data_IF_920938728007
#
_entry.id   IF_920938728007
#
_cell.length_a   1.000
_cell.length_b   1.000
_cell.length_c   1.000
_cell.angle_alpha   90.00
_cell.angle_beta   90.00
_cell.angle_gamma   90.00
#
_symmetry.space_group_name_H-M   'P 1'
#
loop_
_entity.id
_entity.type
_entity.pdbx_description
1 polymer ?
#
# COMPACT_ATOMS: atom_id res chain seq x y z
N UNK A 1 7.89 -17.40 11.43
CA UNK A 1 8.38 -16.52 10.00
C UNK A 1 7.95 -15.57 10.46
N UNK A 2 8.26 -14.49 9.28
CA UNK A 2 8.13 -12.87 9.63
C UNK A 2 7.43 -12.77 8.38
N UNK A 3 6.39 -11.29 8.93
CA UNK A 3 5.49 -10.89 7.89
C UNK A 3 5.62 -11.08 6.68
N UNK A 4 6.75 -10.87 5.34
CA UNK A 4 6.41 -10.86 4.72
C UNK A 4 7.11 -8.93 4.49
N UNK A 5 6.78 -8.36 5.09
CA UNK A 5 7.09 -7.15 5.06
C UNK A 5 7.61 -6.33 6.55
N UNK A 6 7.54 -4.77 6.55
CA UNK A 6 7.66 -4.03 7.29
C UNK A 6 6.95 -3.15 7.49
N UNK A 7 6.60 -2.99 8.82
CA UNK A 7 5.23 -2.09 9.10
C UNK A 7 5.74 -1.10 10.42
N UNK A 8 5.20 0.02 9.62
CA UNK A 8 6.35 1.42 10.72
C UNK A 8 4.98 2.47 10.56
N UNK A 9 4.86 3.03 12.09
CA UNK A 9 3.97 3.87 12.53
C UNK A 9 4.71 5.39 11.85
N UNK A 10 4.30 5.96 11.26
CA UNK A 10 4.75 7.30 11.11
C UNK A 10 4.89 8.17 11.95
N UNK A 11 5.59 9.68 12.41
CA UNK A 11 6.04 9.90 13.39
C UNK A 11 4.53 10.53 13.89
N UNK A 12 3.64 11.40 13.05
CA UNK A 12 2.41 11.55 13.14
C UNK A 12 1.02 10.69 13.59
N UNK A 13 1.05 9.58 13.89
CA UNK A 13 0.30 8.47 14.59
C UNK A 13 -0.72 8.32 13.52
N UNK A 14 -1.39 9.02 12.46
CA UNK A 14 -1.95 8.81 11.23
C UNK A 14 -2.23 8.28 9.88
N UNK A 15 -0.53 7.22 10.26
CA UNK A 15 -0.06 6.53 8.67
C UNK A 15 1.32 5.49 9.16
N UNK A 16 0.46 4.60 8.59
CA UNK A 16 1.78 3.41 8.22
C UNK A 16 2.33 3.24 6.86
N UNK A 17 3.56 2.76 7.34
CA UNK A 17 4.34 2.70 5.63
C UNK A 17 4.53 1.03 5.46
N UNK A 18 4.09 0.67 4.87
CA UNK A 18 4.01 -0.49 4.37
C UNK A 18 5.41 -0.96 3.54
N UNK A 19 6.39 -1.88 3.72
CA UNK A 19 7.60 -1.77 3.06
C UNK A 19 7.69 -3.94 2.70
N UNK A 20 7.25 -4.26 1.38
CA UNK A 20 7.19 -5.21 0.93
C UNK A 20 8.98 -6.34 0.94
N UNK A 21 8.78 -7.18 1.68
CA UNK A 21 10.13 -7.71 1.76
C UNK A 21 10.63 -8.87 0.25
N UNK A 22 11.95 -8.46 -0.48
CA UNK A 22 12.15 -9.18 -1.52
C UNK A 22 11.78 -7.93 -2.60
N UNK A 23 10.77 -7.35 -2.42
CA UNK A 23 10.11 -6.00 -3.57
C UNK A 23 10.84 -4.74 -3.91
N UNK A 24 11.84 -5.15 -4.83
CA UNK A 24 12.50 -3.55 -4.93
C UNK A 24 11.54 -2.44 -5.89
N UNK A 25 11.13 -3.27 -7.04
CA UNK A 25 10.06 -2.63 -7.76
C UNK A 25 8.88 -3.45 -8.38
N UNK A 26 7.96 -2.61 -8.69
CA UNK A 26 6.52 -3.04 -8.76
C UNK A 26 5.97 -2.27 -9.97
N UNK A 27 5.35 -2.99 -11.23
CA UNK A 27 4.46 -2.33 -11.96
C UNK A 27 3.45 -1.58 -11.81
N UNK A 28 3.30 -0.17 -11.14
CA UNK A 28 2.86 0.92 -10.80
C UNK A 28 1.23 0.63 -11.29
N UNK A 29 0.94 0.21 -12.59
CA UNK A 29 -0.06 0.54 -13.41
C UNK A 29 -0.75 -0.50 -12.95
N UNK A 30 -0.22 -1.48 -13.33
CA UNK A 30 -0.88 -3.30 -12.82
C UNK A 30 -1.31 -3.27 -11.70
N UNK A 31 -0.08 -2.74 -10.82
CA UNK A 31 -0.82 -3.12 -8.95
C UNK A 31 -1.86 -2.11 -8.48
N UNK A 32 -1.80 -1.11 -9.79
CA UNK A 32 -2.86 0.60 -8.99
C UNK A 32 -4.02 -0.41 -9.47
N UNK A 33 -4.16 -0.80 -10.78
CA UNK A 33 -5.73 -1.12 -11.04
C UNK A 33 -6.51 -2.23 -10.28
N UNK A 34 -5.38 -3.47 -9.71
CA UNK A 34 -5.80 -4.27 -8.73
C UNK A 34 -6.15 -4.00 -7.50
N UNK A 35 -5.94 -2.52 -7.00
CA UNK A 35 -6.45 -1.63 -5.71
C UNK A 35 -7.00 -1.28 -6.22
N UNK A 36 -7.89 -0.86 -7.66
CA UNK A 36 -8.94 0.15 -7.84
C UNK A 36 -10.03 -1.20 -7.77
N UNK A 37 -9.56 -2.14 -8.70
CA UNK A 37 -10.34 -3.28 -8.68
C UNK A 37 -11.24 -3.76 -7.22
N UNK A 38 -10.16 -3.38 -6.39
CA UNK A 38 -10.33 -3.62 -4.86
C UNK A 38 -11.35 -2.83 -4.21
N UNK A 39 -11.91 -2.17 -4.81
CA UNK A 39 -13.30 -1.24 -4.39
C UNK A 39 -12.15 0.40 -4.10
N UNK A 40 -11.07 0.18 -4.29
CA UNK A 40 -10.96 1.70 -3.65
C UNK A 40 -10.80 2.86 -5.06
N UNK A 41 -11.07 3.94 -5.01
CA UNK A 41 -11.28 5.08 -6.00
C UNK A 41 -9.70 5.44 -6.46
N UNK A 42 -9.07 5.63 -7.27
CA UNK A 42 -7.79 6.29 -7.63
C UNK A 42 -7.90 7.81 -7.64
N UNK A 43 -6.74 8.84 -7.52
CA UNK A 43 -6.90 9.85 -7.05
C UNK A 43 -5.71 10.50 -8.40
N UNK A 44 -4.38 10.75 -7.41
CA UNK A 44 -2.72 10.85 -8.62
C UNK A 44 -3.19 9.72 -8.88
N UNK A 45 -2.32 9.93 -10.45
CA UNK A 45 -2.10 8.90 -10.95
C UNK A 45 -0.87 9.13 -12.02
N UNK A 46 0.72 8.84 -11.49
CA UNK A 46 2.11 9.34 -12.14
C UNK A 46 2.94 8.54 -11.78
N UNK A 47 4.30 8.93 -12.66
CA UNK A 47 5.25 7.84 -12.03
C UNK A 47 6.16 7.78 -10.84
N UNK A 48 5.28 8.35 -10.33
CA UNK A 48 6.58 9.19 -8.56
C UNK A 48 5.17 7.99 -7.73
N UNK A 49 4.39 8.11 -7.45
CA UNK A 49 3.05 7.43 -7.09
C UNK A 49 1.91 7.42 -7.42
N UNK A 50 0.83 6.54 -7.15
CA UNK A 50 -0.28 6.59 -7.05
C UNK A 50 -1.02 6.87 -5.81
N UNK A 51 -2.02 7.69 -5.86
CA UNK A 51 -2.94 7.44 -4.46
C UNK A 51 -4.57 7.07 -4.75
N UNK A 52 -4.75 6.53 -3.47
CA UNK A 52 -5.95 6.51 -3.59
C UNK A 52 -6.93 6.36 -2.63
N UNK A 53 -8.78 6.60 -2.72
CA UNK A 53 -9.41 6.99 -1.39
C UNK A 53 -10.38 5.64 -1.45
N UNK A 54 -10.68 5.48 -0.13
CA UNK A 54 -11.85 3.99 -0.05
C UNK A 54 -11.74 4.31 1.76
N UNK A 55 -11.86 2.88 2.10
CA UNK A 55 -11.38 2.54 3.52
C UNK A 55 -10.65 3.25 4.35
N UNK A 56 -9.61 3.70 3.52
CA UNK A 56 -8.98 4.54 4.12
C UNK A 56 -7.93 5.03 3.21
N UNK A 57 -6.90 6.07 3.20
CA UNK A 57 -6.33 6.60 1.73
C UNK A 57 -5.04 6.31 1.69
N UNK A 58 -4.83 5.87 0.57
CA UNK A 58 -3.30 4.94 0.13
C UNK A 58 -2.37 5.90 -0.47
N UNK A 59 -1.03 5.90 -0.54
CA UNK A 59 -0.38 6.06 -1.93
C UNK A 59 1.04 5.06 -1.70
N UNK A 60 0.42 4.57 -3.42
CA UNK A 60 1.47 3.33 -3.67
C UNK A 60 2.51 4.17 -4.19
N UNK A 61 4.39 3.64 -3.98
CA UNK A 61 4.99 3.91 -4.61
C UNK A 61 6.07 3.05 -6.04
N UNK A 62 6.47 3.45 -6.71
CA UNK A 62 7.24 2.26 -7.88
C UNK A 62 8.21 1.08 -7.15
N UNK A 63 8.69 1.70 -6.03
CA UNK A 63 9.56 0.47 -5.07
C UNK A 63 8.47 -0.53 -4.43
N UNK A 64 7.52 -0.62 -4.50
CA UNK A 64 6.81 -1.70 -3.73
C UNK A 64 5.91 -0.98 -2.46
N UNK A 65 6.62 0.23 -1.69
CA UNK A 65 6.35 0.75 -0.51
C UNK A 65 4.67 1.03 -0.55
N UNK A 66 4.15 1.25 0.46
CA UNK A 66 2.49 1.57 0.74
C UNK A 66 2.44 2.69 2.02
N UNK A 67 1.95 3.41 1.88
CA UNK A 67 1.87 4.43 2.84
C UNK A 67 -0.05 4.22 3.07
N UNK A 68 -0.30 3.73 4.20
CA UNK A 68 -1.53 3.71 4.28
C UNK A 68 -2.08 4.18 5.54
N UNK A 69 -2.92 5.63 5.54
CA UNK A 69 -3.35 6.65 5.96
C UNK A 69 -4.47 5.95 6.69
N UNK A 70 -4.24 5.98 8.51
CA UNK A 70 -5.41 5.30 9.13
C UNK A 70 -4.17 5.48 10.70
N UNK A 71 -5.38 5.82 11.56
CA UNK A 71 -4.86 5.71 13.05
C UNK A 71 -5.35 4.10 13.55
N UNK A 72 -6.63 3.47 12.75
CA UNK A 72 -6.54 2.32 13.23
C UNK A 72 -5.33 1.02 12.64
N UNK A 73 -4.78 0.56 13.58
CA UNK A 73 -4.21 -0.63 13.54
C UNK A 73 -4.57 -1.79 12.81
N UNK A 74 -5.39 -2.36 12.50
CA UNK A 74 -5.93 -3.41 12.58
C UNK A 74 -6.19 -3.13 11.10
N UNK A 75 -6.89 -2.16 10.58
CA UNK A 75 -7.11 -1.87 9.09
C UNK A 75 -5.83 -1.61 8.50
N UNK A 76 -5.15 -0.74 9.02
CA UNK A 76 -3.77 -1.04 8.53
C UNK A 76 -2.81 -2.20 8.17
N UNK A 77 -2.83 -3.04 9.04
CA UNK A 77 -2.46 -4.34 9.33
C UNK A 77 -3.56 -5.38 8.16
N UNK A 78 -4.61 -5.50 8.09
CA UNK A 78 -4.96 -6.08 6.85
C UNK A 78 -5.04 -5.53 5.28
N UNK A 79 -5.14 -4.48 5.45
CA UNK A 79 -3.99 -3.81 4.12
C UNK A 79 -3.02 -3.71 3.54
N UNK A 80 -2.23 -4.04 4.76
CA UNK A 80 -0.99 -4.50 4.46
C UNK A 80 -0.61 -6.22 3.90
N UNK A 81 -1.73 -6.95 4.42
CA UNK A 81 -1.77 -8.46 4.36
C UNK A 81 -2.01 -8.31 3.01
N UNK A 82 -3.11 -7.57 2.82
CA UNK A 82 -4.00 -7.49 1.07
C UNK A 82 -2.91 -6.91 0.06
N UNK A 83 -1.75 -6.06 1.04
CA UNK A 83 -1.14 -5.68 -0.67
C UNK A 83 0.14 -6.80 -0.95
N UNK A 84 0.65 -7.25 0.15
CA UNK A 84 1.83 -8.73 0.31
C UNK A 84 1.41 -9.82 -0.48
N UNK A 85 0.34 -10.28 -0.06
CA UNK A 85 -0.10 -11.34 -0.78
C UNK A 85 -0.71 -11.15 -2.16
N UNK A 86 -0.85 -9.96 -2.85
CA UNK A 86 -2.02 -10.06 -3.76
C UNK A 86 -1.27 -8.80 -4.80
N UNK A 87 -1.41 -7.43 -4.38
CA UNK A 87 -0.76 -6.44 -5.03
C UNK A 87 0.59 -6.51 -5.82
N UNK A 88 1.35 -6.28 -4.39
CA UNK A 88 2.91 -5.82 -5.06
C UNK A 88 3.42 -7.21 -5.61
N UNK A 89 2.61 -8.41 -6.13
CA UNK A 89 3.31 -9.44 -6.54
C UNK A 89 2.80 -9.41 -8.30
N UNK A 90 2.05 -8.84 -8.70
CA UNK A 90 1.17 -8.74 -9.48
C UNK A 90 2.30 -8.24 -10.92
#
# INVERSE_FOLDING_TARGET
MGDGFAMELCGNKAAWQIVPEGITSINLERVGQIIQESGYSVGIQNRLCWTFSGPCDLTLYPSGKLLVKTEDKELATLVAEQHISTWAHA
#
